data_IF_494409239967
#
_entry.id   IF_494409239967
#
_cell.length_a   1.000
_cell.length_b   1.000
_cell.length_c   1.000
_cell.angle_alpha   90.00
_cell.angle_beta   90.00
_cell.angle_gamma   90.00
#
_symmetry.space_group_name_H-M   'P 1'
#
loop_
_entity.id
_entity.type
_entity.pdbx_description
1 polymer ?
#
# COMPACT_ATOMS: atom_id res chain seq x y z
N UNK A 1 -8.43 -1.73 -3.53
CA UNK A 1 -7.33 -1.88 -3.45
C UNK A 1 -6.90 -2.67 -4.57
N UNK A 2 -5.57 -2.63 -4.93
CA UNK A 2 -5.18 -3.72 -5.75
C UNK A 2 -3.65 -4.31 -5.21
N UNK A 3 -4.03 -5.82 -5.50
CA UNK A 3 -3.25 -6.43 -4.56
C UNK A 3 -2.58 -7.43 -5.90
N UNK A 4 -1.10 -7.60 -5.31
CA UNK A 4 -0.45 -8.68 -6.14
C UNK A 4 0.45 -10.15 -5.21
N UNK A 5 0.66 -11.04 -5.92
CA UNK A 5 1.43 -11.76 -5.53
C UNK A 5 2.87 -12.17 -5.72
N UNK A 6 3.45 -12.54 -4.98
CA UNK A 6 5.34 -12.70 -5.05
C UNK A 6 5.48 -13.89 -5.48
N UNK A 7 4.11 -15.16 -5.30
CA UNK A 7 4.19 -16.69 -6.07
C UNK A 7 2.67 -16.66 -6.17
N UNK A 8 2.70 -17.93 -7.21
CA UNK A 8 1.03 -18.68 -6.91
C UNK A 8 0.79 -19.04 -5.61
N UNK A 9 -0.58 -18.05 -5.32
CA UNK A 9 -1.22 -18.02 -4.24
C UNK A 9 -3.21 -18.78 -4.53
N UNK A 10 -3.31 -19.71 -3.92
CA UNK A 10 -4.28 -20.15 -3.63
C UNK A 10 -5.33 -19.66 -2.15
N UNK A 11 -6.14 -18.69 -2.04
CA UNK A 11 -7.13 -18.61 -0.71
C UNK A 11 -8.05 -18.81 -1.15
N UNK A 12 -9.01 -19.75 0.35
CA UNK A 12 -10.12 -19.89 0.02
C UNK A 12 -10.43 -18.79 1.07
N UNK A 13 -11.93 -17.89 0.80
CA UNK A 13 -11.89 -17.07 1.57
C UNK A 13 -13.69 -17.23 1.87
N UNK A 14 -14.37 -16.24 2.05
CA UNK A 14 -15.91 -16.13 2.33
C UNK A 14 -16.66 -15.54 1.27
N UNK A 15 -15.78 -15.13 0.44
CA UNK A 15 -16.30 -14.56 -0.99
C UNK A 15 -16.19 -15.74 -1.82
N UNK A 16 -15.47 -16.77 -1.42
CA UNK A 16 -14.67 -17.74 -2.57
C UNK A 16 -13.56 -17.73 -2.75
N UNK A 17 -13.09 -18.55 -3.82
CA UNK A 17 -11.34 -18.90 -3.74
C UNK A 17 -11.09 -18.15 -5.05
N UNK A 18 -10.02 -17.14 -4.16
CA UNK A 18 -9.13 -16.06 -4.44
C UNK A 18 -7.70 -16.93 -5.49
N UNK A 19 -7.39 -16.65 -6.41
CA UNK A 19 -6.32 -16.78 -7.22
C UNK A 19 -5.40 -16.01 -7.38
N UNK A 20 -4.21 -16.10 -6.73
CA UNK A 20 -2.83 -14.62 -7.49
C UNK A 20 -1.90 -14.87 -7.89
N UNK A 21 -1.34 -14.37 -8.81
CA UNK A 21 -0.03 -15.30 -9.75
C UNK A 21 0.55 -13.77 -9.60
N UNK A 22 2.14 -13.96 -10.24
CA UNK A 22 2.86 -12.58 -10.00
C UNK A 22 2.62 -12.46 -11.72
N UNK A 23 2.97 -10.93 -12.03
CA UNK A 23 2.60 -9.97 -12.60
C UNK A 23 0.87 -10.12 -13.19
N UNK A 24 -0.26 -10.38 -11.96
CA UNK A 24 -1.39 -10.22 -12.39
C UNK A 24 -2.14 -9.75 -10.71
N UNK A 25 -2.05 -8.25 -11.08
CA UNK A 25 -2.68 -7.68 -9.60
C UNK A 25 -4.35 -7.80 -10.09
N UNK A 26 -4.67 -7.78 -8.62
CA UNK A 26 -6.11 -8.28 -8.35
C UNK A 26 -6.74 -7.18 -7.47
N UNK A 27 -7.53 -6.24 -8.17
CA UNK A 27 -8.58 -5.51 -7.02
C UNK A 27 -9.33 -6.30 -6.17
N UNK A 28 -9.50 -6.00 -5.05
CA UNK A 28 -9.73 -6.50 -4.04
C UNK A 28 -10.84 -4.97 -2.73
N UNK A 29 -12.16 -5.57 -2.30
CA UNK A 29 -12.18 -4.99 -1.59
C UNK A 29 -11.47 -4.47 -0.78
N UNK A 30 -10.99 -2.75 0.31
CA UNK A 30 -10.14 -2.16 0.58
C UNK A 30 -10.08 -3.47 1.99
N UNK A 31 -11.01 -3.38 2.53
CA UNK A 31 -11.17 -4.12 4.17
C UNK A 31 -10.34 -5.79 3.75
N UNK A 32 -11.20 -6.41 2.98
CA UNK A 32 -10.03 -7.83 2.28
C UNK A 32 -8.70 -7.32 2.24
N UNK A 33 -8.47 -6.62 1.33
CA UNK A 33 -7.59 -6.28 0.66
C UNK A 33 -6.28 -6.45 2.42
N UNK A 34 -6.76 -5.63 3.33
CA UNK A 34 -6.01 -5.52 4.40
C UNK A 34 -5.87 -6.72 5.48
N UNK A 35 -7.12 -7.42 5.48
CA UNK A 35 -7.02 -8.82 5.97
C UNK A 35 -6.15 -9.73 5.60
N UNK A 36 -6.17 -9.82 3.82
CA UNK A 36 -5.30 -10.24 3.78
C UNK A 36 -3.49 -9.99 3.89
N UNK A 37 -3.34 -8.87 3.48
CA UNK A 37 -1.68 -8.25 3.78
C UNK A 37 -1.41 -8.37 5.27
N UNK A 38 -2.62 -8.65 6.35
CA UNK A 38 -2.09 -8.42 7.76
C UNK A 38 -2.15 -10.34 7.88
N UNK A 39 -2.39 -11.05 6.82
CA UNK A 39 -2.44 -12.62 7.28
C UNK A 39 -0.93 -13.42 6.55
N UNK A 40 -0.14 -12.62 5.57
CA UNK A 40 0.49 -13.32 4.74
C UNK A 40 1.39 -11.96 4.46
N UNK A 41 2.86 -12.29 3.93
CA UNK A 41 3.84 -11.78 3.74
C UNK A 41 4.06 -12.21 2.28
N UNK A 42 3.18 -12.75 1.45
CA UNK A 42 3.61 -13.09 0.01
C UNK A 42 2.90 -12.84 -0.81
N UNK A 43 1.79 -11.37 -0.27
CA UNK A 43 0.89 -10.20 -1.18
C UNK A 43 1.32 -9.04 -0.34
N UNK A 44 1.35 -8.10 -1.12
CA UNK A 44 1.45 -6.39 -1.50
C UNK A 44 0.77 -5.56 -2.25
N UNK A 45 0.64 -4.71 -1.34
CA UNK A 45 -0.16 -3.69 -2.35
C UNK A 45 0.36 -3.31 -3.72
N UNK A 46 -0.45 -2.97 -4.66
CA UNK A 46 0.42 -1.74 -5.90
C UNK A 46 0.33 -0.51 -5.85
N UNK A 47 1.02 -0.16 -5.62
CA UNK A 47 1.85 1.18 -5.68
C UNK A 47 1.88 2.19 -6.29
N UNK A 48 1.43 3.33 -6.84
CA UNK A 48 1.65 4.32 -7.45
C UNK A 48 1.89 5.58 -6.99
N UNK A 49 3.09 6.58 -7.63
CA UNK A 49 3.03 7.84 -7.43
C UNK A 49 1.85 8.80 -7.02
N UNK A 50 1.94 9.39 -6.27
CA UNK A 50 0.67 9.81 -5.79
C UNK A 50 -0.28 9.37 -4.50
N UNK A 51 -0.57 8.20 -4.90
CA UNK A 51 -1.14 6.94 -3.72
C UNK A 51 -0.64 7.97 -2.10
N UNK A 52 -2.33 7.90 -1.66
CA UNK A 52 -1.85 8.18 -0.27
C UNK A 52 -2.04 6.98 0.25
N UNK A 53 -0.87 6.34 0.95
CA UNK A 53 -0.68 5.14 1.78
C UNK A 53 -1.00 5.39 3.42
N UNK A 54 -1.27 4.21 4.03
CA UNK A 54 -0.65 4.29 5.59
C UNK A 54 0.02 2.96 5.75
N UNK A 55 0.88 3.32 6.76
CA UNK A 55 2.13 2.34 6.53
C UNK A 55 2.24 2.13 7.99
N UNK A 56 3.17 0.98 8.48
CA UNK A 56 3.38 0.83 10.06
C UNK A 56 4.95 0.38 9.69
N UNK A 57 6.12 0.92 10.56
CA UNK A 57 7.08 0.66 10.86
C UNK A 57 7.55 -0.15 12.20
N UNK A 58 8.10 -1.16 12.93
CA UNK A 58 8.32 -2.03 13.89
C UNK A 58 8.64 -0.45 14.90
N UNK A 59 9.33 0.58 14.70
CA UNK A 59 9.36 1.41 15.45
C UNK A 59 8.10 2.41 15.95
N UNK A 60 7.75 2.67 15.16
CA UNK A 60 6.58 3.88 15.58
C UNK A 60 5.57 3.30 14.82
N UNK A 61 4.22 4.37 15.25
CA UNK A 61 2.10 3.77 15.34
C UNK A 61 2.66 4.11 13.76
N UNK A 62 1.51 3.95 13.50
CA UNK A 62 0.64 3.75 12.54
C UNK A 62 1.45 5.25 11.27
N UNK A 63 1.61 5.62 10.63
CA UNK A 63 1.63 6.63 9.65
C UNK A 63 1.08 7.01 8.29
N UNK A 64 0.83 8.27 7.82
CA UNK A 64 0.57 8.29 6.49
C UNK A 64 0.90 9.50 5.69
N UNK A 65 0.89 9.27 4.31
CA UNK A 65 1.72 9.70 3.62
C UNK A 65 1.53 9.42 2.25
N UNK A 66 1.85 10.58 1.03
CA UNK A 66 1.81 9.93 -0.39
C UNK A 66 3.07 9.11 -0.97
N UNK A 67 2.91 8.63 -1.77
CA UNK A 67 3.93 7.93 -2.28
C UNK A 67 4.62 8.64 -3.11
N UNK A 68 6.05 8.93 -3.07
CA UNK A 68 6.76 10.28 -4.10
C UNK A 68 7.45 9.30 -5.21
N UNK A 69 7.82 8.13 -5.34
CA UNK A 69 8.51 6.92 -5.85
C UNK A 69 8.10 5.82 -5.58
N UNK A 70 7.93 4.85 -6.68
CA UNK A 70 7.81 3.04 -6.56
C UNK A 70 9.05 2.60 -7.11
N UNK A 71 10.01 1.38 -6.61
CA UNK A 71 11.08 1.28 -7.00
C UNK A 71 10.63 -0.84 -7.12
N UNK A 72 11.23 -0.82 -7.96
CA UNK A 72 12.01 -2.37 -8.85
C UNK A 72 11.56 -3.45 -7.57
N UNK A 73 12.46 -2.99 -6.18
CA UNK A 73 12.97 -3.32 -5.57
C UNK A 73 11.89 -3.90 -4.72
N UNK A 74 10.61 -3.18 -4.87
CA UNK A 74 9.36 -3.42 -3.90
C UNK A 74 9.74 -2.14 -2.65
N UNK A 75 10.19 -1.40 -3.31
CA UNK A 75 10.15 -0.07 -1.72
C UNK A 75 9.93 0.93 -2.80
N UNK A 76 9.37 2.08 -1.64
CA UNK A 76 8.90 3.31 -1.99
C UNK A 76 9.22 4.28 -1.29
N UNK A 77 9.16 5.80 -1.69
CA UNK A 77 9.80 6.69 -1.24
C UNK A 77 8.33 7.26 -0.28
N UNK A 78 8.31 8.13 0.81
CA UNK A 78 7.34 9.08 0.99
C UNK A 78 7.85 9.91 1.73
N UNK A 79 7.37 11.60 1.95
CA UNK A 79 7.41 12.27 3.02
C UNK A 79 7.23 11.71 4.48
N UNK A 80 8.28 11.53 5.88
CA UNK A 80 7.97 10.59 6.69
C UNK A 80 7.60 12.12 7.34
N UNK A 81 6.58 11.68 7.97
CA UNK A 81 6.26 13.23 8.77
C UNK A 81 6.91 14.09 10.24
N UNK A 82 7.45 13.06 11.30
CA UNK A 82 8.29 12.72 12.38
C UNK A 82 9.71 13.28 12.26
N UNK A 83 10.35 12.51 10.74
CA UNK A 83 11.44 13.20 10.64
C UNK A 83 12.16 14.60 9.40
N UNK A 84 10.58 14.66 8.91
CA UNK A 84 10.78 15.26 8.18
C UNK A 84 11.30 15.43 6.90
N UNK A 85 11.80 14.16 6.21
CA UNK A 85 12.60 13.63 5.63
C UNK A 85 12.13 12.96 4.66
N UNK A 86 12.75 12.72 3.46
CA UNK A 86 12.29 11.83 2.42
C UNK A 86 12.77 10.35 2.66
N UNK A 87 11.59 9.13 3.20
CA UNK A 87 12.21 8.04 3.43
C UNK A 87 11.91 6.82 2.46
N UNK A 88 12.85 6.00 2.33
CA UNK A 88 12.41 5.01 1.31
C UNK A 88 12.12 3.49 2.14
N UNK A 89 11.14 3.16 1.74
CA UNK A 89 9.80 1.96 2.74
C UNK A 89 9.89 0.66 1.83
N UNK A 90 9.96 -0.44 2.86
CA UNK A 90 9.52 -1.71 2.10
C UNK A 90 8.23 -1.63 1.47
N UNK A 91 7.61 -2.08 0.79
CA UNK A 91 5.97 -2.04 0.45
C UNK A 91 5.33 -3.03 1.64
N UNK A 92 5.93 -3.69 1.52
CA UNK A 92 5.61 -5.08 2.62
C UNK A 92 5.11 -4.08 4.19
N UNK A 93 4.99 -3.07 4.60
CA UNK A 93 5.13 -2.13 5.95
C UNK A 93 3.76 -1.32 5.18
N UNK A 94 3.29 -1.53 4.35
CA UNK A 94 2.15 -0.69 3.95
C UNK A 94 0.68 -1.65 4.44
N UNK A 95 0.09 -0.73 5.26
CA UNK A 95 -1.28 -1.37 5.83
C UNK A 95 -2.51 -1.61 4.79
N UNK A 96 -2.72 -0.08 4.17
CA UNK A 96 -3.31 0.32 3.08
C UNK A 96 -3.01 1.20 2.22
N UNK A 97 -4.11 1.26 0.64
CA UNK A 97 -3.86 2.44 -0.02
C UNK A 97 -5.30 3.30 0.22
N UNK A 98 -4.85 4.08 0.87
CA UNK A 98 -6.25 5.01 0.90
C UNK A 98 -6.41 5.89 -0.44
N UNK A 99 -7.35 6.01 -0.95
CA UNK A 99 -7.99 6.01 -2.40
C UNK A 99 -8.99 7.21 -1.86
N UNK A 100 -8.66 8.53 -1.26
CA UNK A 100 -9.50 9.47 -1.31
C UNK A 100 -9.75 10.61 -2.56
N UNK A 101 -10.51 11.23 -2.70
CA UNK A 101 -10.43 12.43 -3.84
C UNK A 101 -9.47 13.46 -3.49
N UNK A 102 -7.99 13.87 -3.57
CA UNK A 102 -7.55 14.85 -2.83
C UNK A 102 -8.27 16.02 -3.23
N UNK A 103 -8.53 16.35 -2.40
CA UNK A 103 -8.73 17.91 -1.57
C UNK A 103 -7.45 18.43 -1.95
N UNK A 104 -7.25 19.34 -3.71
CA UNK A 104 -6.49 20.37 -3.43
C UNK A 104 -6.70 21.22 -3.35
N UNK A 105 -6.82 21.45 -2.04
CA UNK A 105 -7.12 22.91 -0.66
C UNK A 105 -5.75 23.31 -0.34
N UNK A 106 -4.82 23.57 -1.47
CA UNK A 106 -3.35 23.93 -1.41
C UNK A 106 -3.70 25.46 -2.32
N UNK A 107 -4.25 26.31 -2.52
CA UNK A 107 -3.98 27.82 -3.16
C UNK A 107 -3.85 28.34 -2.01
N UNK A 108 -2.73 29.32 -1.89
CA UNK A 108 -2.56 29.91 -1.45
C UNK A 108 -3.63 31.52 -2.11
N UNK A 109 -4.56 31.87 -1.62
CA UNK A 109 -5.02 33.36 -1.75
C UNK A 109 -3.83 34.74 -1.95
N UNK A 110 -3.14 35.25 -2.63
CA UNK A 110 -2.85 35.97 -2.31
C UNK A 110 -4.00 37.31 -2.09
#
# INVERSE_FOLDING_TARGET
>A
MTVEALRPLHIRRAAGDLHLRPGHPVELPDDDAVRLLAKTDKIYPVLHPGDSVEWMSPALPKQQGEVLVVHQDRTFEVFHPLTVAVCRLPVAWVLRVVRGPMNTAGRPNE
#
